data_IF_580563417609
#
_entry.id   IF_580563417609
#
_cell.length_a   1.000
_cell.length_b   1.000
_cell.length_c   1.000
_cell.angle_alpha   90.00
_cell.angle_beta   90.00
_cell.angle_gamma   90.00
#
_symmetry.space_group_name_H-M   'P 1'
#
loop_
_entity.id
_entity.type
_entity.pdbx_description
1 polymer ?
#
# COMPACT_ATOMS: atom_id res chain seq x y z
N UNK A 1 -62.18 -69.59 35.76
CA UNK A 1 -62.44 -69.52 34.58
C UNK A 1 -62.91 -67.82 34.01
N UNK A 2 -62.33 -67.00 34.69
CA UNK A 2 -63.00 -65.80 33.91
C UNK A 2 -62.47 -64.71 34.50
N UNK A 3 -60.96 -65.05 34.52
CA UNK A 3 -59.96 -63.46 35.34
C UNK A 3 -58.84 -63.34 34.15
N UNK A 4 -58.29 -64.04 33.19
CA UNK A 4 -57.25 -64.47 32.44
C UNK A 4 -57.70 -63.18 31.45
N UNK A 5 -58.84 -63.56 30.70
CA UNK A 5 -59.37 -62.77 29.40
C UNK A 5 -59.39 -60.81 29.78
N UNK A 6 -59.13 -60.52 30.44
CA UNK A 6 -59.53 -58.83 31.26
C UNK A 6 -58.16 -58.15 31.00
N UNK A 7 -56.76 -59.32 31.73
CA UNK A 7 -56.23 -58.79 31.65
C UNK A 7 -55.03 -58.61 30.66
N UNK A 8 -55.12 -59.59 29.75
CA UNK A 8 -54.64 -59.64 28.15
C UNK A 8 -55.18 -58.40 27.14
N UNK A 9 -56.01 -58.14 27.38
CA UNK A 9 -57.03 -56.94 26.79
C UNK A 9 -56.46 -55.45 27.28
N UNK A 10 -56.38 -55.03 28.40
CA UNK A 10 -55.77 -54.15 28.91
C UNK A 10 -54.22 -54.04 28.60
N UNK A 11 -53.03 -55.20 28.36
CA UNK A 11 -51.99 -55.53 27.81
C UNK A 11 -51.90 -54.90 26.44
N UNK A 12 -52.67 -55.51 25.44
CA UNK A 12 -52.24 -55.37 24.43
C UNK A 12 -53.05 -53.51 23.83
N UNK A 13 -54.24 -53.05 24.82
CA UNK A 13 -54.16 -51.13 24.34
C UNK A 13 -53.38 -50.57 24.84
N UNK A 14 -52.69 -51.23 26.06
CA UNK A 14 -51.23 -49.99 25.90
C UNK A 14 -50.40 -50.01 25.20
N UNK A 15 -49.75 -51.42 24.79
CA UNK A 15 -49.01 -51.54 23.90
C UNK A 15 -49.71 -50.73 22.63
N UNK A 16 -50.68 -50.37 22.67
CA UNK A 16 -50.97 -49.73 21.02
C UNK A 16 -50.40 -48.46 21.15
N UNK A 17 -50.88 -48.22 22.32
CA UNK A 17 -50.58 -46.16 22.78
C UNK A 17 -49.21 -45.85 22.71
N UNK A 18 -48.20 -47.17 22.81
CA UNK A 18 -46.89 -46.84 23.10
C UNK A 18 -46.16 -46.92 21.49
N UNK A 19 -46.83 -46.78 20.41
CA UNK A 19 -46.67 -47.16 18.71
C UNK A 19 -46.85 -45.91 18.28
N UNK A 20 -47.94 -45.10 18.63
CA UNK A 20 -48.46 -43.86 18.26
C UNK A 20 -47.65 -42.46 18.46
N UNK A 21 -46.42 -42.45 19.15
CA UNK A 21 -45.85 -41.19 19.39
C UNK A 21 -44.59 -41.19 19.05
N UNK A 22 -44.17 -41.59 17.80
CA UNK A 22 -42.98 -41.12 16.86
C UNK A 22 -43.24 -40.36 15.54
N UNK A 23 -43.73 -38.48 16.04
CA UNK A 23 -43.93 -38.36 14.63
C UNK A 23 -42.41 -37.48 15.06
N UNK A 24 -41.82 -37.59 13.78
CA UNK A 24 -40.11 -36.94 13.30
C UNK A 24 -40.62 -35.79 13.43
N UNK A 25 -39.53 -34.87 14.29
CA UNK A 25 -40.02 -33.76 14.85
C UNK A 25 -39.10 -33.08 13.25
N UNK A 26 -39.83 -31.80 13.08
CA UNK A 26 -39.59 -31.21 12.00
C UNK A 26 -38.43 -30.32 11.93
N UNK A 27 -37.65 -29.98 11.25
CA UNK A 27 -36.07 -29.73 11.23
C UNK A 27 -36.37 -28.18 11.91
N UNK A 28 -35.79 -27.50 12.82
CA UNK A 28 -36.10 -26.25 13.77
C UNK A 28 -35.58 -24.95 12.08
N UNK A 29 -35.84 -23.94 12.21
CA UNK A 29 -35.85 -22.87 11.94
C UNK A 29 -34.45 -22.41 11.34
N UNK A 30 -33.87 -22.16 10.36
CA UNK A 30 -32.42 -22.04 10.29
C UNK A 30 -32.04 -20.43 11.00
N UNK A 31 -31.08 -20.38 11.83
CA UNK A 31 -30.92 -19.45 12.74
C UNK A 31 -30.31 -18.17 11.67
N UNK A 32 -30.46 -17.29 12.51
CA UNK A 32 -31.01 -15.90 11.98
C UNK A 32 -28.74 -15.76 11.28
N UNK A 33 -28.71 -14.52 10.58
CA UNK A 33 -27.29 -14.13 10.19
C UNK A 33 -27.03 -13.47 10.81
N UNK A 34 -25.23 -14.07 11.42
CA UNK A 34 -24.41 -13.24 12.21
C UNK A 34 -24.60 -11.63 11.73
N UNK A 35 -24.48 -11.24 13.09
CA UNK A 35 -24.11 -9.62 13.00
C UNK A 35 -22.58 -9.44 12.06
N UNK A 36 -23.10 -8.09 11.11
CA UNK A 36 -21.31 -8.14 10.33
C UNK A 36 -20.07 -7.68 11.05
N UNK A 37 -19.10 -8.06 11.16
CA UNK A 37 -18.07 -7.94 11.45
C UNK A 37 -17.71 -6.28 11.84
N UNK A 38 -16.64 -5.89 12.77
CA UNK A 38 -16.28 -4.94 12.69
C UNK A 38 -15.30 -4.24 11.89
N UNK A 39 -15.86 -3.18 11.81
CA UNK A 39 -15.20 -2.31 10.62
C UNK A 39 -13.07 -2.67 10.70
N UNK A 40 -12.60 -2.89 9.78
CA UNK A 40 -10.84 -2.68 10.07
C UNK A 40 -10.63 -1.45 10.16
N UNK A 41 -9.53 -1.29 11.04
CA UNK A 41 -8.51 0.34 11.37
C UNK A 41 -9.00 0.88 10.47
N UNK A 42 -8.52 2.21 10.75
CA UNK A 42 -8.60 3.32 9.63
C UNK A 42 -7.01 3.10 9.16
N UNK A 43 -6.32 3.65 8.20
CA UNK A 43 -5.49 3.41 7.24
C UNK A 43 -4.56 4.72 8.32
N UNK A 44 -3.15 4.40 8.31
CA UNK A 44 -2.42 5.93 9.12
C UNK A 44 -2.70 7.15 7.99
N UNK A 45 -2.36 7.92 8.31
CA UNK A 45 -2.73 9.25 7.91
C UNK A 45 -1.17 9.77 7.56
N UNK A 46 -0.97 9.22 6.11
CA UNK A 46 0.50 9.94 5.67
C UNK A 46 0.17 11.41 5.22
N UNK A 47 0.81 12.39 6.16
CA UNK A 47 1.37 13.70 5.25
C UNK A 47 2.55 13.64 4.53
N UNK A 48 2.94 13.40 3.19
CA UNK A 48 3.84 13.01 2.50
C UNK A 48 4.78 14.49 2.57
N UNK A 49 6.10 14.50 3.90
CA UNK A 49 6.74 15.69 3.65
C UNK A 49 7.74 16.13 2.50
N UNK A 50 6.44 16.52 1.53
CA UNK A 50 7.53 17.35 0.15
C UNK A 50 8.03 18.67 0.97
N UNK A 51 9.10 18.99 0.07
CA UNK A 51 10.20 19.67 0.39
C UNK A 51 10.62 20.08 -1.22
N UNK A 52 9.69 21.22 -2.06
CA UNK A 52 10.45 21.87 -3.32
C UNK A 52 11.83 22.98 -3.15
N UNK A 53 12.23 22.67 -3.99
CA UNK A 53 13.91 23.50 -3.93
C UNK A 53 13.61 24.04 -5.41
N UNK A 54 13.65 25.60 -5.68
CA UNK A 54 14.14 26.03 -6.66
C UNK A 54 15.25 26.73 -7.26
N UNK A 55 16.10 26.07 -8.09
CA UNK A 55 17.14 26.94 -8.80
C UNK A 55 17.32 27.95 -10.34
N UNK A 56 17.90 28.77 -10.38
CA UNK A 56 18.15 29.74 -11.03
C UNK A 56 18.16 28.90 -13.11
N UNK A 57 19.09 29.59 -13.52
CA UNK A 57 19.61 29.21 -15.24
C UNK A 57 20.64 27.98 -14.82
N UNK A 58 20.25 26.86 -15.29
CA UNK A 58 21.02 26.06 -15.76
C UNK A 58 21.83 26.21 -17.34
N UNK A 59 22.94 26.43 -17.61
CA UNK A 59 23.65 26.20 -18.54
C UNK A 59 24.52 24.66 -19.19
N UNK A 60 23.67 23.59 -19.23
CA UNK A 60 23.96 22.38 -19.97
C UNK A 60 24.65 22.06 -21.24
N UNK A 61 24.35 23.99 -21.59
CA UNK A 61 25.53 23.33 -23.42
C UNK A 61 26.91 23.57 -22.96
N UNK A 62 27.47 23.92 -22.01
CA UNK A 62 28.71 24.35 -21.57
C UNK A 62 29.82 22.95 -20.80
N UNK A 63 28.86 22.21 -19.81
CA UNK A 63 29.63 22.31 -18.56
C UNK A 63 28.13 21.05 -17.85
N UNK A 64 28.46 19.91 -16.92
CA UNK A 64 27.62 19.56 -16.28
C UNK A 64 27.31 20.49 -15.02
N UNK A 65 25.66 21.11 -15.01
CA UNK A 65 24.80 21.55 -13.37
C UNK A 65 25.42 20.28 -12.49
N UNK A 66 25.59 21.47 -11.29
CA UNK A 66 25.75 21.39 -9.68
C UNK A 66 24.38 21.69 -8.84
N UNK A 67 23.68 21.07 -8.40
CA UNK A 67 22.32 21.67 -7.61
C UNK A 67 22.37 21.06 -6.11
N UNK A 68 22.90 22.49 -5.57
CA UNK A 68 23.22 22.33 -3.81
C UNK A 68 22.30 22.41 -2.89
N UNK A 69 21.85 21.02 -2.27
CA UNK A 69 21.15 21.32 -1.06
C UNK A 69 21.68 21.32 0.18
N UNK A 70 21.14 22.39 0.84
CA UNK A 70 21.37 22.10 2.41
C UNK A 70 20.84 21.29 3.38
N UNK A 71 21.64 20.04 3.62
CA UNK A 71 20.93 18.82 4.31
C UNK A 71 21.77 17.31 5.02
N UNK A 72 20.87 17.08 5.37
CA UNK A 72 21.72 15.62 5.84
C UNK A 72 22.07 14.40 5.45
N UNK A 73 23.12 13.72 5.46
CA UNK A 73 23.15 12.63 4.61
C UNK A 73 22.05 11.65 4.32
N UNK A 74 21.54 11.20 5.87
CA UNK A 74 20.12 10.22 6.08
C UNK A 74 19.10 11.05 5.52
N UNK A 75 18.64 12.75 5.23
CA UNK A 75 17.87 13.08 4.57
C UNK A 75 17.70 12.59 2.78
N UNK A 76 19.25 12.44 2.73
CA UNK A 76 19.65 11.94 1.25
C UNK A 76 19.05 11.11 0.96
N UNK A 77 19.71 9.87 1.57
CA UNK A 77 19.58 8.07 1.06
C UNK A 77 17.85 7.71 1.71
N UNK A 78 17.36 8.80 2.52
CA UNK A 78 16.07 8.11 2.79
C UNK A 78 14.38 8.96 1.61
N UNK A 79 15.13 9.53 1.36
CA UNK A 79 14.35 10.55 0.44
C UNK A 79 13.97 10.27 -1.55
N UNK A 80 13.02 10.26 -1.84
CA UNK A 80 13.04 10.06 -3.33
C UNK A 80 13.22 11.97 -4.03
N UNK A 81 14.21 11.61 -4.77
CA UNK A 81 14.12 12.95 -5.38
C UNK A 81 14.11 13.19 -6.91
N UNK A 82 13.08 14.16 -7.00
CA UNK A 82 12.75 14.07 -8.26
C UNK A 82 13.26 15.64 -9.19
N UNK A 83 13.95 15.64 -10.35
CA UNK A 83 15.09 16.77 -10.86
C UNK A 83 14.09 16.81 -12.09
N UNK A 84 13.34 18.70 -12.49
CA UNK A 84 12.83 19.19 -12.98
C UNK A 84 13.87 19.92 -13.90
N UNK A 85 13.96 20.81 -14.87
CA UNK A 85 14.34 21.52 -16.17
C UNK A 85 13.17 22.06 -16.49
N UNK A 86 13.51 23.72 -16.31
CA UNK A 86 12.52 24.53 -17.67
C UNK A 86 12.66 25.16 -18.66
N UNK A 87 12.68 24.76 -19.46
CA UNK A 87 12.91 24.91 -21.09
C UNK A 87 11.89 26.78 -21.29
N UNK A 88 12.72 27.65 -21.17
CA UNK A 88 11.71 28.66 -21.36
C UNK A 88 11.33 28.67 -22.96
N UNK A 89 12.13 28.50 -24.03
CA UNK A 89 11.25 28.94 -25.25
C UNK A 89 9.85 28.32 -25.59
N UNK A 90 10.04 26.74 -24.92
CA UNK A 90 8.17 26.11 -25.08
C UNK A 90 7.77 26.52 -23.80
N UNK A 91 7.74 26.93 -22.93
CA UNK A 91 7.56 26.93 -21.39
C UNK A 91 7.52 25.71 -20.67
N UNK A 92 8.17 25.12 -21.51
CA UNK A 92 8.17 23.33 -20.80
C UNK A 92 8.63 22.73 -19.21
N UNK A 93 8.35 22.15 -18.58
CA UNK A 93 8.92 21.32 -17.78
C UNK A 93 9.86 19.94 -18.43
N UNK A 94 11.08 19.86 -18.30
CA UNK A 94 11.04 18.39 -18.59
C UNK A 94 11.85 17.95 -17.06
N UNK A 95 11.05 16.49 -17.47
CA UNK A 95 11.50 15.43 -16.09
C UNK A 95 12.94 14.47 -16.44
N UNK A 96 13.95 14.78 -15.68
CA UNK A 96 15.14 14.30 -15.88
C UNK A 96 15.47 13.38 -14.53
N UNK A 97 15.86 11.97 -15.24
CA UNK A 97 17.02 11.72 -16.25
C UNK A 97 15.67 11.08 -16.93
N UNK A 98 16.60 11.53 -18.63
CA UNK A 98 15.66 11.14 -19.96
C UNK A 98 15.82 12.68 -21.04
N UNK A 99 14.93 12.46 -22.12
CA UNK A 99 15.96 12.97 -23.30
C UNK A 99 15.40 14.71 -23.11
N UNK A 100 16.09 15.45 -23.86
CA UNK A 100 16.17 16.83 -23.63
C UNK A 100 15.17 17.41 -24.39
N UNK A 101 15.51 18.65 -24.97
CA UNK A 101 14.37 19.42 -26.32
C UNK A 101 14.75 18.65 -27.50
N UNK A 102 13.71 18.63 -27.90
CA UNK A 102 14.08 17.28 -29.15
C UNK A 102 14.90 16.27 -28.89
N UNK A 103 14.42 15.69 -28.29
CA UNK A 103 15.64 14.40 -28.21
C UNK A 103 16.97 14.44 -28.72
N UNK A 104 17.82 15.51 -28.67
CA UNK A 104 18.98 15.45 -29.30
C UNK A 104 20.06 15.31 -28.01
N UNK A 105 19.92 15.93 -26.62
CA UNK A 105 20.24 15.65 -25.62
C UNK A 105 19.58 14.67 -24.44
N UNK A 106 20.79 13.47 -23.84
CA UNK A 106 20.03 12.98 -23.01
C UNK A 106 20.76 12.84 -21.29
N UNK A 107 20.00 13.53 -20.53
CA UNK A 107 20.20 14.11 -19.40
C UNK A 107 20.58 12.28 -18.09
N UNK A 108 21.53 12.86 -17.79
CA UNK A 108 21.76 11.72 -16.64
C UNK A 108 21.67 12.41 -15.01
N UNK A 109 21.19 12.27 -14.18
CA UNK A 109 20.88 12.76 -12.66
C UNK A 109 21.58 11.86 -11.96
N UNK A 110 22.63 12.22 -11.07
CA UNK A 110 23.36 11.70 -9.77
C UNK A 110 23.49 12.57 -8.74
N UNK A 111 23.81 11.77 -7.64
CA UNK A 111 23.78 12.28 -6.01
C UNK A 111 25.10 12.06 -5.21
N UNK A 112 25.44 12.94 -4.61
CA UNK A 112 26.81 12.93 -3.59
C UNK A 112 25.65 13.17 -2.61
N UNK A 113 26.83 13.11 -1.60
CA UNK A 113 26.72 13.82 0.03
C UNK A 113 28.36 14.47 0.22
N UNK A 114 28.48 16.09 0.36
CA UNK A 114 29.70 16.28 1.13
C UNK A 114 29.61 17.71 1.26
N UNK A 115 30.32 18.24 2.60
CA UNK A 115 30.19 19.15 3.15
C UNK A 115 28.56 20.10 3.82
N UNK A 116 28.17 19.49 4.41
CA UNK A 116 26.47 19.21 4.74
C UNK A 116 25.51 19.62 3.83
N UNK A 117 25.94 18.87 2.53
CA UNK A 117 24.94 19.07 1.45
C UNK A 117 24.82 17.95 0.42
N UNK A 118 23.51 17.44 -0.34
CA UNK A 118 22.90 17.32 -1.14
C UNK A 118 23.83 17.82 -2.22
N UNK A 119 24.93 16.96 -3.08
CA UNK A 119 25.18 17.48 -3.86
C UNK A 119 24.30 16.66 -5.58
N UNK A 120 23.30 17.64 -6.42
CA UNK A 120 22.45 17.00 -7.74
C UNK A 120 23.50 17.10 -8.65
N UNK A 121 23.68 16.35 -9.59
CA UNK A 121 25.08 16.42 -10.56
C UNK A 121 24.16 15.98 -11.70
N UNK A 122 23.84 17.15 -13.02
CA UNK A 122 23.26 16.97 -13.88
C UNK A 122 24.25 16.86 -15.08
N UNK A 123 24.42 15.88 -15.43
CA UNK A 123 25.02 15.24 -16.51
C UNK A 123 24.57 15.33 -17.94
N UNK A 124 24.88 14.76 -19.09
CA UNK A 124 24.51 15.00 -20.44
C UNK A 124 25.44 14.06 -21.31
N UNK A 125 24.65 13.54 -22.63
CA UNK A 125 24.90 12.80 -23.83
C UNK A 125 24.29 13.55 -24.84
N UNK A 126 25.41 14.60 -25.57
CA UNK A 126 24.77 15.49 -26.83
C UNK A 126 25.45 16.76 -26.04
N UNK A 127 24.60 17.84 -27.22
CA UNK A 127 25.05 19.42 -27.13
C UNK A 127 24.64 20.35 -25.90
N UNK A 128 23.40 19.68 -25.09
CA UNK A 128 22.97 20.52 -23.98
C UNK A 128 22.17 21.24 -24.43
N UNK A 129 20.73 21.85 -23.27
CA UNK A 129 20.22 23.61 -23.55
C UNK A 129 20.28 24.18 -22.69
N UNK A 130 20.22 25.45 -22.62
CA UNK A 130 20.24 26.32 -21.50
C UNK A 130 18.55 25.90 -20.97
N UNK A 131 18.63 25.76 -19.58
CA UNK A 131 17.41 26.09 -18.97
C UNK A 131 17.22 27.00 -18.11
N UNK A 132 16.08 27.60 -17.98
CA UNK A 132 15.85 29.10 -17.36
C UNK A 132 15.76 28.64 -15.61
N UNK A 133 15.63 27.70 -15.56
CA UNK A 133 15.15 26.85 -13.97
C UNK A 133 15.03 25.64 -14.01
N UNK A 134 15.51 25.19 -12.70
CA UNK A 134 15.58 23.73 -12.10
C UNK A 134 15.02 23.75 -10.90
N UNK A 135 14.49 22.69 -10.58
CA UNK A 135 13.18 21.95 -9.65
C UNK A 135 13.39 20.77 -9.18
N UNK A 136 13.85 20.56 -7.83
CA UNK A 136 14.03 19.58 -7.10
C UNK A 136 12.79 19.69 -6.22
N UNK A 137 11.86 18.31 -6.48
CA UNK A 137 11.38 18.34 -5.16
C UNK A 137 11.66 16.63 -4.73
N UNK A 138 11.80 16.88 -3.16
CA UNK A 138 11.95 15.74 -2.11
C UNK A 138 11.03 15.54 -1.53
N UNK A 139 10.84 13.62 -1.29
CA UNK A 139 9.60 13.04 -0.62
C UNK A 139 10.10 12.38 0.55
N UNK A 140 10.32 12.61 1.80
CA UNK A 140 11.23 11.94 2.42
C UNK A 140 10.18 11.20 2.87
N UNK A 141 11.20 9.89 3.24
CA UNK A 141 10.23 8.51 3.46
C UNK A 141 10.44 8.59 5.04
N UNK A 142 9.20 8.15 5.79
CA UNK A 142 8.77 8.08 7.04
C UNK A 142 8.99 6.77 7.57
N UNK A 143 8.96 5.61 6.73
CA UNK A 143 9.10 4.32 7.11
C UNK A 143 10.22 3.76 5.92
N UNK A 144 10.91 3.09 6.48
CA UNK A 144 12.06 2.02 5.35
C UNK A 144 11.86 0.55 6.17
N UNK A 145 11.64 -0.45 5.16
CA UNK A 145 11.57 -1.66 5.77
C UNK A 145 12.60 -2.63 4.80
N UNK A 146 13.48 -3.47 5.32
CA UNK A 146 14.80 -3.94 4.74
C UNK A 146 14.18 -5.35 4.41
N UNK A 147 14.25 -5.85 3.24
CA UNK A 147 13.85 -7.55 2.46
C UNK A 147 12.61 -7.50 2.59
N UNK A 148 11.41 -6.20 2.71
CA UNK A 148 10.13 -6.15 2.49
C UNK A 148 9.05 -7.42 2.18
N UNK A 149 8.66 -7.94 3.03
CA UNK A 149 7.02 -8.56 3.25
C UNK A 149 6.60 -7.78 4.55
N UNK A 150 5.97 -6.95 4.49
CA UNK A 150 5.15 -6.83 5.70
C UNK A 150 3.63 -7.46 5.56
N UNK A 151 4.03 -8.63 6.18
CA UNK A 151 2.17 -9.42 6.40
C UNK A 151 3.45 -10.23 7.70
N UNK A 152 2.35 -10.10 8.98
CA UNK A 152 2.18 -10.65 9.87
C UNK A 152 1.66 -12.03 9.33
N UNK A 153 2.38 -13.43 9.11
CA UNK A 153 2.03 -14.66 9.13
C UNK A 153 0.19 -14.71 9.94
N UNK A 154 -0.41 -15.08 8.83
CA UNK A 154 -1.79 -15.41 9.51
C UNK A 154 -1.86 -16.22 10.92
N UNK A 155 -2.09 -15.30 11.74
CA UNK A 155 -2.15 -16.08 12.73
C UNK A 155 -2.99 -17.58 13.23
N UNK A 156 -2.77 -18.70 13.84
CA UNK A 156 -4.12 -19.47 14.29
C UNK A 156 -4.93 -19.42 14.30
N UNK A 157 -5.12 -18.31 15.20
CA UNK A 157 -6.36 -18.19 16.19
C UNK A 157 -7.29 -17.11 15.15
N UNK A 158 -6.69 -16.89 13.62
CA UNK A 158 -7.25 -16.67 12.68
C UNK A 158 -8.17 -17.61 11.77
N UNK A 159 -8.02 -18.70 11.93
CA UNK A 159 -8.17 -19.77 11.34
C UNK A 159 -8.85 -20.88 12.70
N UNK A 160 -9.07 -20.28 13.72
CA UNK A 160 -9.97 -21.15 14.70
C UNK A 160 -11.45 -21.17 14.33
N UNK A 161 -12.45 -21.87 14.51
CA UNK A 161 -13.15 -22.00 14.16
C UNK A 161 -14.28 -21.87 15.39
N UNK A 162 -14.81 -20.47 16.04
CA UNK A 162 -15.00 -20.21 17.15
C UNK A 162 -15.89 -21.24 17.14
N UNK A 163 -15.68 -22.26 18.30
CA UNK A 163 -17.36 -23.49 18.73
C UNK A 163 -18.00 -22.63 18.99
#
# INVERSE_FOLDING_TARGET
MLTHFKRTYLFILTIIVLVASCKKGDTGPQGQQGPAGPQGPQGIQGNANVTQYDFGVQNLNVNYSQLQIATTQDTMNHSTWLVYLYYEPLTRWYFIPGDGVGGSTQYRVSMSYSSNKVNIYIDKTGPGEVYAKARVSRIYNNNVITNGRIGTAPQWEDFQIKN
#
